data_IF_027613615242
#
_entry.id   IF_027613615242
#
_cell.length_a   1.000
_cell.length_b   1.000
_cell.length_c   1.000
_cell.angle_alpha   90.00
_cell.angle_beta   90.00
_cell.angle_gamma   90.00
#
_symmetry.space_group_name_H-M   'P 1'
#
loop_
_entity.id
_entity.type
_entity.pdbx_description
1 polymer ?
#
# COMPACT_ATOMS: atom_id res chain seq x y z
N UNK A 1 24.00 29.00 -17.40
CA UNK A 1 22.57 28.13 -17.22
C UNK A 1 22.04 27.09 -17.51
N UNK A 2 21.49 26.13 -16.80
CA UNK A 2 21.14 25.08 -17.07
C UNK A 2 20.07 24.96 -17.46
N UNK A 3 19.77 24.31 -18.77
CA UNK A 3 18.42 23.77 -19.13
C UNK A 3 17.10 23.06 -18.28
N UNK A 4 16.34 24.13 -17.99
CA UNK A 4 15.44 23.24 -17.55
C UNK A 4 14.96 21.71 -17.45
N UNK A 5 15.31 21.37 -18.85
CA UNK A 5 15.01 19.99 -19.25
C UNK A 5 16.11 19.21 -18.84
N UNK A 6 17.15 19.72 -18.99
CA UNK A 6 18.41 18.34 -19.01
C UNK A 6 18.31 17.78 -16.95
N UNK A 7 17.85 19.13 -16.04
CA UNK A 7 17.78 18.65 -14.70
C UNK A 7 16.82 17.84 -14.45
N UNK A 8 15.55 17.96 -15.25
CA UNK A 8 14.70 17.17 -14.86
C UNK A 8 14.94 15.58 -15.50
N UNK A 9 15.40 15.27 -16.54
CA UNK A 9 15.90 14.39 -16.81
C UNK A 9 16.95 13.78 -15.76
N UNK A 10 18.31 13.72 -15.58
CA UNK A 10 18.98 13.77 -14.25
C UNK A 10 18.12 13.03 -13.40
N UNK A 11 17.08 13.97 -13.16
CA UNK A 11 16.73 13.33 -11.17
C UNK A 11 15.72 12.51 -11.62
N UNK A 12 15.67 11.58 -13.18
CA UNK A 12 14.39 11.05 -13.48
C UNK A 12 15.48 9.67 -12.85
N UNK A 13 16.54 10.24 -14.30
CA UNK A 13 17.81 8.31 -14.21
C UNK A 13 18.17 8.32 -12.59
N UNK A 14 18.32 9.66 -11.71
CA UNK A 14 18.31 9.02 -10.52
C UNK A 14 17.90 8.34 -9.69
N UNK A 15 16.36 8.55 -9.68
CA UNK A 15 15.62 7.72 -9.19
C UNK A 15 15.43 6.45 -9.49
N UNK A 16 15.36 5.98 -10.95
CA UNK A 16 15.55 5.03 -11.51
C UNK A 16 16.51 3.98 -11.24
N UNK A 17 17.41 4.39 -11.37
CA UNK A 17 19.46 3.36 -10.64
C UNK A 17 18.82 3.14 -9.05
N UNK A 18 18.68 4.61 -7.98
CA UNK A 18 17.72 4.51 -6.69
C UNK A 18 17.26 3.17 -6.58
N UNK A 19 15.96 3.45 -7.40
CA UNK A 19 14.74 2.30 -7.44
C UNK A 19 15.11 0.48 -7.77
N UNK A 20 16.16 1.13 -8.68
CA UNK A 20 16.77 -0.67 -8.81
C UNK A 20 17.57 -1.03 -7.98
N UNK A 21 18.31 -0.13 -6.83
CA UNK A 21 19.30 -1.14 -6.21
C UNK A 21 18.36 -1.39 -4.90
N UNK A 22 17.54 -0.51 -4.46
CA UNK A 22 16.44 -0.85 -3.61
C UNK A 22 15.12 -2.13 -3.66
N UNK A 23 15.79 -2.61 -5.25
CA UNK A 23 14.39 -3.13 -5.36
C UNK A 23 15.58 -4.62 -5.13
N UNK A 24 16.88 -4.29 -5.69
CA UNK A 24 17.87 -6.07 -5.53
C UNK A 24 18.33 -6.41 -3.84
N UNK A 25 18.81 -4.44 -3.42
CA UNK A 25 18.76 -5.40 -1.53
C UNK A 25 17.46 -5.73 -1.03
N UNK A 26 16.13 -5.26 -1.33
CA UNK A 26 14.68 -5.86 -0.92
C UNK A 26 14.81 -7.15 -1.57
N UNK A 27 14.90 -7.68 -2.50
CA UNK A 27 14.82 -9.11 -3.48
C UNK A 27 16.12 -9.86 -2.31
N UNK A 28 17.00 -9.08 -2.08
CA UNK A 28 18.26 -10.21 -1.04
C UNK A 28 17.90 -10.65 0.12
N UNK A 29 17.31 -9.55 0.44
CA UNK A 29 17.02 -9.53 1.77
C UNK A 29 16.13 -10.51 2.10
N UNK A 30 14.97 -10.21 1.09
CA UNK A 30 14.01 -11.45 1.20
C UNK A 30 13.83 -12.87 0.70
N UNK A 31 15.07 -13.21 -0.19
CA UNK A 31 16.01 -14.60 -0.33
C UNK A 31 16.57 -15.26 0.67
N UNK A 32 17.37 -13.86 1.27
CA UNK A 32 17.89 -14.48 2.38
C UNK A 32 16.96 -15.27 4.01
N UNK A 33 16.01 -14.83 4.17
CA UNK A 33 15.13 -14.62 5.40
C UNK A 33 14.00 -15.38 5.00
N UNK A 34 13.09 -15.70 3.77
CA UNK A 34 12.12 -15.98 3.85
C UNK A 34 11.67 -17.72 3.32
N UNK A 35 11.25 -18.84 4.15
CA UNK A 35 11.51 -20.29 4.09
C UNK A 35 11.33 -20.54 2.32
N UNK A 36 11.55 -21.76 2.59
CA UNK A 36 11.72 -22.45 0.70
C UNK A 36 10.57 -22.48 0.11
N UNK A 37 9.68 -22.31 1.04
CA UNK A 37 7.85 -22.35 0.19
C UNK A 37 7.26 -21.12 0.11
N UNK A 38 8.07 -19.67 0.03
CA UNK A 38 7.98 -18.73 -0.16
C UNK A 38 6.87 -17.93 0.79
N UNK A 39 6.42 -18.58 1.85
CA UNK A 39 5.95 -17.83 3.00
C UNK A 39 3.98 -17.62 1.82
N UNK A 40 3.84 -16.33 3.28
CA UNK A 40 2.25 -15.97 2.33
C UNK A 40 2.40 -15.93 1.34
N UNK A 41 3.24 -15.87 -0.05
CA UNK A 41 3.45 -15.59 -1.16
C UNK A 41 3.15 -17.20 -1.78
N UNK A 42 3.03 -18.06 -1.06
CA UNK A 42 3.26 -19.43 -1.62
C UNK A 42 1.65 -19.47 -1.65
N UNK A 43 0.52 -18.84 -1.17
CA UNK A 43 -0.64 -19.12 -1.69
C UNK A 43 -1.58 -18.60 -2.67
N UNK A 44 -1.03 -17.14 -3.09
CA UNK A 44 -1.03 -16.79 -4.63
C UNK A 44 -0.27 -17.54 -5.73
N UNK A 45 0.76 -18.32 -5.73
CA UNK A 45 1.45 -19.09 -6.48
C UNK A 45 1.24 -20.47 -6.71
N UNK A 46 0.42 -20.88 -5.32
CA UNK A 46 -0.72 -22.67 -5.87
C UNK A 46 -1.87 -22.30 -6.35
N UNK A 47 -2.49 -21.02 -5.89
CA UNK A 47 -3.62 -20.86 -6.47
C UNK A 47 -3.29 -20.43 -8.20
N UNK A 48 -2.61 -19.58 -8.53
CA UNK A 48 -1.82 -19.63 -9.84
C UNK A 48 -1.53 -20.62 -10.74
N UNK A 49 -1.02 -21.50 -10.15
CA UNK A 49 -0.67 -22.92 -10.80
C UNK A 49 -1.86 -23.85 -10.74
N UNK A 50 -2.40 -23.82 -10.05
CA UNK A 50 -4.22 -24.20 -9.87
C UNK A 50 -5.29 -24.21 -10.81
N UNK A 51 -5.35 -22.74 -11.26
CA UNK A 51 -5.92 -22.37 -12.19
C UNK A 51 -5.54 -22.35 -13.44
N UNK A 52 -3.97 -22.62 -13.79
CA UNK A 52 -3.02 -22.69 -15.03
C UNK A 52 -3.70 -24.42 -15.47
N UNK A 53 -3.24 -25.11 -14.85
CA UNK A 53 -3.82 -26.65 -14.70
C UNK A 53 -5.37 -26.58 -15.36
N UNK A 54 -5.98 -25.96 -14.75
CA UNK A 54 -7.58 -25.70 -14.98
C UNK A 54 -8.60 -26.07 -13.81
N UNK A 55 -7.91 -26.28 -12.62
CA UNK A 55 -8.61 -26.34 -11.51
C UNK A 55 -8.95 -25.00 -10.56
N UNK A 56 -10.11 -25.45 -9.62
CA UNK A 56 -9.95 -24.37 -9.14
C UNK A 56 -9.43 -23.75 -8.19
N UNK A 57 -8.75 -22.54 -7.92
CA UNK A 57 -7.81 -21.82 -6.96
C UNK A 57 -8.72 -21.87 -5.68
N UNK A 58 -10.13 -21.94 -5.45
CA UNK A 58 -10.59 -21.97 -4.31
C UNK A 58 -10.81 -23.52 -3.39
N UNK A 59 -9.98 -24.14 -3.00
CA UNK A 59 -10.41 -25.19 -2.54
C UNK A 59 -10.14 -25.11 -0.81
N UNK A 60 -10.29 -23.87 -0.12
CA UNK A 60 -10.52 -23.81 1.29
C UNK A 60 -9.39 -23.11 2.13
N UNK A 61 -7.98 -22.87 0.93
CA UNK A 61 -6.39 -22.50 1.37
C UNK A 61 -6.27 -21.24 0.72
N UNK A 62 -7.11 -20.36 -0.34
CA UNK A 62 -6.96 -19.43 -0.89
C UNK A 62 -7.83 -17.98 -0.35
N UNK A 63 -7.58 -17.76 0.36
CA UNK A 63 -8.51 -16.63 0.79
C UNK A 63 -8.64 -15.27 0.29
N UNK A 64 -7.82 -15.03 -1.29
CA UNK A 64 -7.78 -13.88 -1.66
C UNK A 64 -9.25 -13.87 -2.81
N UNK A 65 -9.28 -12.51 -3.51
CA UNK A 65 -9.92 -12.52 -4.67
C UNK A 65 -8.98 -12.64 -5.73
N UNK A 66 -9.72 -13.07 -7.15
CA UNK A 66 -9.14 -14.05 -8.10
C UNK A 66 -7.86 -13.12 -8.98
N UNK A 67 -8.31 -11.89 -8.94
CA UNK A 67 -7.10 -10.90 -9.26
C UNK A 67 -6.70 -10.53 -8.98
N UNK A 68 -6.18 -10.72 -7.87
CA UNK A 68 -4.34 -11.38 -7.09
C UNK A 68 -3.64 -12.20 -8.07
N UNK A 69 -4.40 -13.35 -8.36
CA UNK A 69 -3.91 -14.41 -8.79
C UNK A 69 -3.30 -13.84 -10.08
N UNK A 70 -4.06 -12.91 -10.93
CA UNK A 70 -3.67 -12.85 -12.48
C UNK A 70 -2.56 -11.60 -12.46
N UNK A 71 -2.23 -10.65 -11.42
CA UNK A 71 -1.08 -9.97 -11.07
C UNK A 71 0.28 -10.45 -10.90
N UNK A 72 -0.23 -11.77 -9.98
CA UNK A 72 1.24 -12.90 -9.59
C UNK A 72 1.37 -13.80 -11.11
N UNK A 73 0.52 -14.06 -12.20
CA UNK A 73 0.75 -15.04 -13.23
C UNK A 73 2.23 -14.91 -13.75
N UNK A 74 2.87 -13.45 -14.25
CA UNK A 74 3.75 -13.48 -14.67
C UNK A 74 5.14 -14.20 -13.75
N UNK A 75 5.08 -14.41 -12.41
CA UNK A 75 5.79 -14.84 -11.94
C UNK A 75 5.95 -16.68 -11.32
N UNK A 76 4.83 -17.37 -12.03
CA UNK A 76 4.54 -18.60 -11.95
C UNK A 76 5.20 -19.14 -12.68
N UNK A 77 6.10 -18.88 -13.57
CA UNK A 77 7.26 -19.82 -14.24
C UNK A 77 8.64 -19.80 -13.08
N UNK A 78 8.51 -19.57 -12.30
CA UNK A 78 9.60 -19.25 -10.79
C UNK A 78 8.82 -20.70 -10.24
N UNK A 79 10.51 -20.51 -9.62
CA UNK A 79 9.76 -21.15 -7.47
C UNK A 79 9.01 -20.18 -7.05
N UNK A 80 8.00 -20.82 -5.89
CA UNK A 80 7.47 -19.66 -4.42
C UNK A 80 8.67 -19.25 -4.47
N UNK A 81 9.81 -19.09 -3.60
CA UNK A 81 10.84 -18.73 -3.48
C UNK A 81 11.27 -17.64 -4.23
N UNK A 82 11.96 -17.80 -5.55
CA UNK A 82 12.53 -17.16 -6.42
C UNK A 82 11.65 -15.85 -6.74
N UNK A 83 10.38 -16.30 -7.12
CA UNK A 83 8.75 -15.43 -7.39
C UNK A 83 8.59 -14.55 -6.35
N UNK A 84 8.68 -14.39 -5.14
CA UNK A 84 8.49 -13.89 -4.20
C UNK A 84 9.72 -12.40 -3.93
N UNK A 85 10.86 -13.31 -4.23
CA UNK A 85 12.34 -12.32 -4.50
C UNK A 85 12.10 -11.16 -5.48
N UNK A 86 11.73 -12.12 -6.30
CA UNK A 86 11.03 -11.10 -7.58
C UNK A 86 10.15 -10.26 -7.21
N UNK A 87 8.92 -10.72 -6.85
CA UNK A 87 8.15 -9.52 -6.37
C UNK A 87 7.99 -8.54 -5.47
N UNK A 88 8.42 -9.29 -4.29
CA UNK A 88 9.16 -8.18 -3.31
C UNK A 88 9.81 -7.32 -3.90
N UNK A 89 10.81 -7.33 -4.41
CA UNK A 89 12.17 -6.92 -5.10
C UNK A 89 11.60 -5.52 -6.21
N UNK A 90 10.32 -5.92 -7.27
CA UNK A 90 9.79 -5.07 -7.73
C UNK A 90 8.76 -4.53 -6.74
N UNK A 91 8.08 -4.51 -6.10
CA UNK A 91 6.91 -3.96 -5.05
C UNK A 91 7.74 -2.62 -4.86
N UNK A 92 8.88 -2.92 -3.70
CA UNK A 92 9.68 -1.79 -3.14
C UNK A 92 10.14 -1.20 -4.39
N UNK A 93 11.38 -1.54 -5.57
CA UNK A 93 11.63 -0.72 -6.46
C UNK A 93 10.77 0.42 -6.71
N UNK A 94 9.67 -0.56 -7.70
CA UNK A 94 8.51 1.08 -7.85
C UNK A 94 7.62 2.08 -6.73
N UNK A 95 7.72 1.24 -5.64
CA UNK A 95 7.41 2.48 -4.45
C UNK A 95 9.13 3.72 -4.29
N UNK A 96 9.52 3.12 -4.60
CA UNK A 96 10.92 4.27 -4.31
C UNK A 96 10.79 4.72 -5.54
N UNK A 97 10.77 4.32 -6.50
CA UNK A 97 11.03 5.41 -7.73
C UNK A 97 9.53 5.75 -7.82
N UNK A 98 8.44 5.84 -7.10
CA UNK A 98 6.65 6.39 -7.23
C UNK A 98 6.86 7.32 -6.05
N UNK A 99 7.70 7.43 -5.16
CA UNK A 99 7.62 8.09 -3.95
C UNK A 99 8.61 9.30 -4.47
N UNK A 100 10.28 9.12 -4.58
CA UNK A 100 10.87 10.29 -5.23
C UNK A 100 10.37 10.64 -6.17
N UNK A 101 9.66 10.67 -7.25
CA UNK A 101 9.24 11.05 -8.53
C UNK A 101 7.81 11.77 -8.40
N UNK A 102 7.08 11.67 -7.05
CA UNK A 102 6.01 12.30 -7.06
C UNK A 102 6.03 12.87 -5.59
N UNK A 103 6.92 12.78 -4.94
CA UNK A 103 7.15 13.33 -3.87
C UNK A 103 8.27 14.21 -3.20
N UNK A 104 9.49 13.21 -3.80
CA UNK A 104 11.02 13.81 -3.46
C UNK A 104 11.38 12.72 -2.61
N UNK A 105 12.46 13.00 -2.79
CA UNK A 105 13.15 12.41 -1.95
C UNK A 105 13.61 11.92 -0.40
N UNK A 106 13.18 12.81 0.59
CA UNK A 106 12.77 12.97 1.63
C UNK A 106 11.35 11.94 1.93
N UNK A 107 10.85 11.91 1.06
CA UNK A 107 9.96 11.10 1.13
C UNK A 107 10.11 9.34 1.32
N UNK A 108 11.37 8.78 1.04
CA UNK A 108 12.12 8.08 1.61
C UNK A 108 12.51 7.63 3.05
N UNK A 109 12.01 8.72 3.61
CA UNK A 109 11.71 8.20 5.37
C UNK A 109 10.70 7.34 5.82
N UNK A 110 9.94 7.36 5.00
CA UNK A 110 8.92 5.93 4.85
C UNK A 110 9.66 4.53 4.99
N UNK A 111 10.84 4.31 4.58
CA UNK A 111 12.07 3.33 5.16
C UNK A 111 12.22 2.91 6.40
N UNK A 112 12.19 3.88 7.25
CA UNK A 112 12.07 4.10 8.55
C UNK A 112 10.73 3.35 9.22
N UNK A 113 10.21 3.19 8.81
CA UNK A 113 8.88 2.40 9.29
C UNK A 113 8.33 1.07 9.97
N UNK A 114 7.75 0.86 10.69
CA UNK A 114 7.62 -0.20 10.83
C UNK A 114 6.79 -1.09 10.35
N UNK A 115 5.50 -0.48 9.87
CA UNK A 115 4.75 -0.69 8.62
C UNK A 115 5.40 -0.86 7.29
N UNK A 116 6.29 -0.67 6.79
CA UNK A 116 7.36 -1.05 5.49
C UNK A 116 8.10 -2.57 6.03
N UNK A 117 8.69 -2.04 7.21
CA UNK A 117 9.50 -4.04 7.73
C UNK A 117 8.23 -4.84 7.69
N UNK A 118 7.64 -4.57 8.47
CA UNK A 118 6.19 -5.30 8.43
C UNK A 118 5.58 -6.11 7.10
N UNK A 119 5.49 -5.50 5.81
CA UNK A 119 4.91 -5.44 4.52
C UNK A 119 6.48 -6.47 4.27
N UNK A 120 7.63 -6.14 4.38
CA UNK A 120 8.64 -6.57 3.59
C UNK A 120 8.72 -8.56 4.24
N UNK A 121 8.81 -8.39 5.63
CA UNK A 121 9.18 -9.40 6.10
C UNK A 121 7.95 -10.04 5.84
N UNK A 122 6.64 -9.59 6.09
CA UNK A 122 5.49 -10.86 5.51
C UNK A 122 4.90 -10.83 4.39
N UNK A 123 5.87 -10.55 3.25
CA UNK A 123 5.71 -10.60 1.96
C UNK A 123 3.96 -9.85 1.32
N UNK A 124 4.58 -8.65 1.77
CA UNK A 124 2.82 -8.35 1.71
C UNK A 124 2.90 -7.02 0.16
N UNK A 125 1.29 -6.97 -0.29
CA UNK A 125 0.73 -5.86 -1.56
C UNK A 125 1.64 -4.38 -1.25
N UNK A 126 1.57 -4.09 0.10
CA UNK A 126 1.42 -2.97 0.50
C UNK A 126 2.44 -1.98 -0.37
N UNK A 127 3.87 -2.26 -0.08
CA UNK A 127 4.90 -1.45 -1.30
C UNK A 127 4.83 -1.36 -2.32
N UNK A 128 3.36 -2.49 -3.57
CA UNK A 128 3.31 -2.48 -4.89
C UNK A 128 2.18 -1.10 -4.62
N UNK A 129 1.09 -1.44 -3.83
CA UNK A 129 -0.38 -0.76 -3.81
C UNK A 129 0.43 0.87 -3.68
N UNK A 130 1.44 0.96 -2.43
CA UNK A 130 1.77 2.25 -2.88
C UNK A 130 2.28 2.94 -4.45
N UNK A 131 3.07 2.42 -4.61
CA UNK A 131 3.44 2.82 -6.33
C UNK A 131 2.29 2.51 -7.05
N UNK A 132 1.00 1.72 -7.00
CA UNK A 132 0.06 1.62 -8.05
C UNK A 132 -0.95 3.37 -7.35
N UNK A 133 -0.77 3.59 -6.64
CA UNK A 133 -1.82 4.83 -5.40
C UNK A 133 -0.56 6.27 -6.29
N UNK A 134 0.56 6.03 -6.42
CA UNK A 134 1.43 7.04 -7.16
C UNK A 134 1.21 7.44 -8.75
N UNK A 135 0.94 5.92 -9.24
CA UNK A 135 1.57 6.11 -10.98
C UNK A 135 0.56 5.37 -11.39
N UNK A 136 -0.72 6.51 -12.04
CA UNK A 136 -1.62 5.56 -12.51
C UNK A 136 -1.98 4.65 -13.58
N UNK A 137 -1.10 4.31 -14.31
CA UNK A 137 -0.50 3.75 -15.34
C UNK A 137 -0.51 1.92 -14.54
N UNK A 138 -0.31 2.16 -13.14
CA UNK A 138 -0.29 0.83 -12.36
C UNK A 138 -1.43 0.66 -11.15
N UNK A 139 -2.48 1.17 -11.63
CA UNK A 139 -3.74 1.20 -10.93
C UNK A 139 -4.54 -0.28 -10.99
N UNK A 140 -4.57 -1.05 -12.61
CA UNK A 140 -4.65 -2.19 -12.14
C UNK A 140 -4.25 -3.07 -11.12
N UNK A 141 -3.12 -2.69 -10.32
CA UNK A 141 -2.54 -3.77 -9.52
C UNK A 141 -3.52 -3.78 -8.13
N UNK A 142 -4.13 -2.14 -8.51
CA UNK A 142 -5.22 -2.38 -7.15
C UNK A 142 -6.09 -3.58 -6.66
N UNK A 143 -6.73 -4.17 -8.13
CA UNK A 143 -6.83 -4.83 -8.09
C UNK A 143 -6.24 -6.29 -6.71
N UNK A 144 -5.00 -6.49 -7.15
CA UNK A 144 -4.67 -7.62 -6.12
C UNK A 144 -5.04 -7.96 -4.45
N UNK A 145 -5.11 -6.82 -4.08
CA UNK A 145 -5.71 -7.18 -2.63
C UNK A 145 -6.44 -5.71 -2.67
N UNK A 146 -8.08 -5.85 -2.79
CA UNK A 146 -9.13 -5.42 -3.28
C UNK A 146 -9.80 -4.33 -2.02
N UNK A 147 -9.28 -4.73 -0.82
CA UNK A 147 -9.48 -4.02 0.79
C UNK A 147 -8.50 -2.29 0.24
N UNK A 148 -7.05 -2.74 0.94
CA UNK A 148 -6.34 -1.68 0.75
C UNK A 148 -6.36 -1.24 -1.02
N UNK A 149 -6.42 -1.68 -1.66
CA UNK A 149 -6.32 -1.44 -3.40
C UNK A 149 -7.37 -0.28 -3.71
N UNK A 150 -8.63 -0.56 -2.60
CA UNK A 150 -9.48 0.65 -3.11
C UNK A 150 -9.01 1.91 -2.85
N UNK A 151 -8.51 2.02 -1.53
CA UNK A 151 -7.65 2.82 -1.01
C UNK A 151 -6.62 3.70 -1.66
N UNK A 152 -5.76 2.73 -2.52
CA UNK A 152 -4.76 3.19 -3.48
C UNK A 152 -5.48 4.13 -4.29
N UNK A 153 -6.50 3.60 -4.78
CA UNK A 153 -7.43 4.31 -5.77
C UNK A 153 -7.71 5.67 -5.54
N UNK A 154 -8.51 5.54 -4.35
CA UNK A 154 -9.29 6.38 -3.83
C UNK A 154 -8.06 7.65 -3.49
N UNK A 155 -6.72 7.59 -3.41
CA UNK A 155 -6.01 8.49 -3.42
C UNK A 155 -5.79 9.49 -4.66
N UNK A 156 -5.64 8.56 -6.13
CA UNK A 156 -5.54 9.53 -7.27
C UNK A 156 -6.63 8.54 -8.27
N UNK A 157 -7.76 8.83 -8.27
CA UNK A 157 -8.63 8.18 -8.99
C UNK A 157 -8.43 8.31 -10.22
N UNK A 158 -7.82 8.14 -11.39
CA UNK A 158 -7.59 7.86 -12.41
C UNK A 158 -8.40 7.43 -13.15
N UNK A 159 -8.91 7.38 -14.83
CA UNK A 159 -9.81 7.09 -15.55
C UNK A 159 -8.95 5.55 -16.17
N UNK A 160 -7.62 5.35 -16.10
CA UNK A 160 -6.49 4.71 -16.25
C UNK A 160 -6.17 3.42 -15.09
N UNK A 161 -6.20 4.10 -14.05
CA UNK A 161 -6.38 2.90 -12.71
C UNK A 161 -7.54 2.63 -12.34
N UNK A 162 -8.57 3.92 -12.90
CA UNK A 162 -9.96 2.42 -12.66
C UNK A 162 -10.16 1.37 -13.17
N UNK A 163 -9.86 2.13 -14.97
CA UNK A 163 -10.48 0.99 -15.80
C UNK A 163 -9.65 0.21 -15.97
N UNK A 164 -8.38 -0.27 -15.53
CA UNK A 164 -7.48 -0.86 -15.14
C UNK A 164 -8.12 -2.44 -14.27
N UNK A 165 -8.22 -1.28 -13.20
CA UNK A 165 -8.51 -2.57 -12.36
C UNK A 165 -10.11 -3.29 -12.34
N UNK A 166 -10.63 -2.29 -13.10
CA UNK A 166 -12.47 -3.02 -13.60
C UNK A 166 -12.17 -4.08 -14.63
N UNK A 167 -10.64 -3.63 -15.77
CA UNK A 167 -10.39 -4.37 -16.83
C UNK A 167 -9.98 -6.28 -16.25
N UNK A 168 -9.03 -6.30 -14.84
CA UNK A 168 -8.53 -7.30 -14.75
C UNK A 168 -9.80 -8.19 -13.77
N UNK A 169 -10.81 -7.48 -12.82
CA UNK A 169 -11.85 -7.88 -12.04
C UNK A 169 -12.73 -8.47 -13.42
N UNK A 170 -12.85 -7.47 -14.59
CA UNK A 170 -13.86 -8.37 -15.93
C UNK A 170 -13.09 -9.59 -16.10
N UNK A 171 -11.95 -9.28 -16.07
CA UNK A 171 -10.89 -11.03 -16.80
C UNK A 171 -11.54 -12.29 -15.88
N UNK A 172 -11.36 -11.31 -14.53
CA UNK A 172 -11.30 -12.76 -13.50
C UNK A 172 -12.80 -13.38 -13.56
N UNK A 173 -13.84 -12.52 -13.69
CA UNK A 173 -15.66 -12.96 -14.15
C UNK A 173 -15.54 -13.85 -15.10
N UNK A 174 -14.54 -13.50 -16.49
CA UNK A 174 -14.34 -14.15 -17.43
C UNK A 174 -13.83 -15.90 -17.55
N UNK A 175 -12.95 -15.93 -16.87
CA UNK A 175 -12.38 -17.09 -16.23
C UNK A 175 -13.27 -18.20 -14.95
N UNK A 176 -13.37 -17.42 -14.04
CA UNK A 176 -14.28 -18.26 -13.27
C UNK A 176 -15.40 -17.17 -12.72
N UNK A 177 -16.62 -17.22 -13.34
CA UNK A 177 -17.86 -16.44 -13.01
C UNK A 177 -18.30 -16.64 -11.64
N UNK A 178 -18.37 -17.48 -11.09
CA UNK A 178 -18.69 -17.78 -9.66
C UNK A 178 -17.56 -17.52 -8.44
N UNK A 179 -16.25 -17.13 -9.13
CA UNK A 179 -15.16 -16.95 -8.13
C UNK A 179 -15.59 -15.91 -6.61
N UNK A 180 -16.52 -14.87 -6.66
CA UNK A 180 -16.87 -13.87 -5.55
C UNK A 180 -17.34 -14.64 -4.72
N UNK A 181 -18.67 -15.73 -4.60
CA UNK A 181 -19.15 -16.96 -4.28
C UNK A 181 -18.02 -17.73 -3.50
N UNK A 182 -17.46 -18.31 -4.15
CA UNK A 182 -16.45 -19.56 -3.90
C UNK A 182 -15.37 -18.47 -2.63
N UNK A 183 -14.54 -17.44 -3.27
CA UNK A 183 -13.85 -16.57 -1.95
C UNK A 183 -14.47 -16.05 -1.12
N UNK A 184 -16.25 -16.05 -0.65
CA UNK A 184 -16.60 -15.42 0.23
C UNK A 184 -16.81 -16.69 0.99
N UNK A 185 -16.88 -18.07 0.35
CA UNK A 185 -16.90 -19.08 1.50
C UNK A 185 -15.37 -19.20 1.97
N UNK A 186 -14.56 -19.02 1.20
CA UNK A 186 -13.00 -19.40 1.88
C UNK A 186 -12.44 -17.74 2.80
N UNK A 187 -13.13 -16.98 2.14
CA UNK A 187 -12.53 -15.74 3.92
C UNK A 187 -13.52 -15.79 4.92
N UNK A 188 -14.67 -16.88 4.95
CA UNK A 188 -15.33 -17.20 6.19
C UNK A 188 -14.79 -17.73 7.24
N UNK A 189 -13.77 -19.09 6.50
CA UNK A 189 -13.04 -19.59 7.49
C UNK A 189 -11.77 -19.25 7.67
N UNK A 190 -11.54 -17.94 6.95
CA UNK A 190 -10.30 -17.00 7.52
C UNK A 190 -10.05 -16.90 9.08
N UNK A 191 -9.49 -16.95 9.83
CA UNK A 191 -9.13 -16.61 11.71
C UNK A 191 -8.86 -15.72 11.94
N UNK A 192 -9.17 -14.65 11.12
CA UNK A 192 -8.61 -12.76 11.93
C UNK A 192 -9.76 -11.92 11.13
N UNK A 193 -10.57 -11.66 12.28
CA UNK A 193 -11.15 -10.64 11.64
C UNK A 193 -11.05 -9.00 10.72
N UNK A 194 -11.33 -9.13 9.63
CA UNK A 194 -11.08 -7.82 8.89
C UNK A 194 -12.66 -6.74 9.23
N UNK A 195 -12.20 -5.66 10.19
CA UNK A 195 -13.02 -4.98 10.55
C UNK A 195 -12.37 -3.49 9.85
N UNK A 196 -13.85 -3.00 9.37
CA UNK A 196 -13.32 -0.80 9.72
C UNK A 196 -12.46 -0.44 10.71
N UNK A 197 -11.56 0.18 10.11
CA UNK A 197 -11.20 1.17 11.29
C UNK A 197 -12.00 1.96 11.96
N UNK A 198 -12.94 2.36 11.61
CA UNK A 198 -14.19 3.29 12.24
C UNK A 198 -14.46 2.82 13.42
N UNK A 199 -14.44 0.97 13.73
CA UNK A 199 -14.80 0.56 14.49
C UNK A 199 -13.99 0.09 15.46
N UNK A 200 -12.71 0.93 15.56
CA UNK A 200 -11.50 0.85 16.25
C UNK A 200 -11.39 1.76 17.71
N UNK A 201 -10.97 2.01 18.42
CA UNK A 201 -11.42 2.86 19.29
C UNK A 201 -11.37 4.02 19.14
N UNK A 202 -9.69 4.80 18.61
CA UNK A 202 -9.03 5.58 18.11
C UNK A 202 -9.21 5.96 16.75
N UNK A 203 -9.66 4.68 16.04
CA UNK A 203 -9.73 4.31 14.74
C UNK A 203 -10.45 5.07 13.94
N UNK A 204 -11.65 5.40 14.51
CA UNK A 204 -12.82 6.47 14.00
C UNK A 204 -11.78 7.77 13.65
N UNK A 205 -11.09 8.18 14.22
CA UNK A 205 -10.34 9.62 14.43
C UNK A 205 -10.13 9.72 12.61
N UNK A 206 -9.37 9.00 12.02
CA UNK A 206 -9.30 8.80 10.04
C UNK A 206 -10.49 9.45 9.89
N UNK A 207 -11.56 9.23 10.17
CA UNK A 207 -13.03 10.04 9.50
C UNK A 207 -12.80 11.66 9.23
N UNK A 208 -11.60 12.20 9.77
CA UNK A 208 -11.09 13.85 10.09
C UNK A 208 -11.13 14.11 8.31
N UNK A 209 -10.64 12.77 7.90
CA UNK A 209 -9.66 12.87 6.63
C UNK A 209 -11.07 13.63 5.60
N UNK A 210 -12.52 13.29 6.08
CA UNK A 210 -13.73 14.13 5.43
C UNK A 210 -13.83 15.58 4.97
N UNK A 211 -12.67 16.51 6.15
CA UNK A 211 -12.57 17.38 5.76
C UNK A 211 -11.21 18.04 4.94
N UNK A 212 -11.16 16.98 4.30
CA UNK A 212 -10.21 16.89 3.33
C UNK A 212 -9.99 16.24 1.74
N UNK A 213 -11.70 15.77 1.69
CA UNK A 213 -11.62 14.82 0.65
C UNK A 213 -11.31 15.17 -0.52
N UNK A 214 -11.38 16.67 -0.91
CA UNK A 214 -11.17 16.67 -2.31
C UNK A 214 -9.59 17.17 -2.50
N UNK A 215 -8.61 16.65 -1.61
CA UNK A 215 -7.25 16.48 -1.43
C UNK A 215 -6.69 14.58 -1.54
N UNK A 216 -5.91 14.39 -1.91
CA UNK A 216 -5.65 12.94 -2.35
C UNK A 216 -5.66 12.43 -0.67
N UNK A 217 -5.05 13.04 0.09
CA UNK A 217 -4.74 12.54 1.08
C UNK A 217 -5.32 12.15 1.84
N UNK A 218 -6.51 13.42 2.13
CA UNK A 218 -8.19 13.40 3.06
C UNK A 218 -9.00 12.08 1.99
N UNK A 219 -8.73 11.60 0.77
CA UNK A 219 -9.69 10.61 0.28
C UNK A 219 -9.01 8.95 0.66
N UNK A 220 -7.74 9.12 0.63
CA UNK A 220 -6.68 7.79 1.38
C UNK A 220 -7.39 7.67 2.34
N UNK A 221 -7.15 8.63 3.78
CA UNK A 221 -7.50 8.20 4.99
C UNK A 221 -9.08 7.94 5.15
N UNK A 222 -9.48 8.47 4.43
CA UNK A 222 -11.13 8.25 4.77
C UNK A 222 -11.35 6.94 4.16
N UNK A 223 -10.79 6.69 3.11
CA UNK A 223 -10.86 5.49 2.02
C UNK A 223 -10.83 4.33 3.48
N UNK A 224 -9.21 4.28 3.63
CA UNK A 224 -9.06 3.38 4.61
C UNK A 224 -9.20 3.20 5.89
N UNK A 225 -10.28 4.27 6.52
CA UNK A 225 -11.00 4.30 7.34
C UNK A 225 -12.31 3.07 7.68
N UNK A 226 -12.54 3.31 6.80
CA UNK A 226 -13.91 3.12 6.03
C UNK A 226 -13.81 1.33 5.63
N UNK A 227 -12.96 1.32 4.84
CA UNK A 227 -12.79 -0.41 4.48
C UNK A 227 -12.25 -1.27 5.33
N UNK A 228 -12.80 -2.48 4.89
CA UNK A 228 -12.33 -3.44 6.39
C UNK A 228 -10.75 -3.64 6.06
N UNK A 229 -9.81 -3.86 7.35
CA UNK A 229 -8.39 -3.69 7.22
C UNK A 229 -8.00 -4.77 8.12
N UNK A 230 -7.18 -5.65 7.88
CA UNK A 230 -6.64 -6.35 9.45
C UNK A 230 -5.77 -6.13 10.35
N UNK A 231 -5.61 -6.25 11.47
CA UNK A 231 -4.91 -6.18 12.57
C UNK A 231 -3.70 -5.59 12.70
N UNK A 232 -2.65 -6.05 11.22
CA UNK A 232 -1.32 -6.03 11.11
C UNK A 232 -1.32 -4.72 10.28
N UNK A 233 0.26 -4.01 10.65
CA UNK A 233 0.34 -2.86 10.56
C UNK A 233 1.16 -2.65 8.79
N UNK A 234 1.21 -3.76 8.46
CA UNK A 234 1.52 -3.76 6.88
C UNK A 234 0.56 -3.16 6.23
N UNK A 235 -0.84 -3.28 6.50
CA UNK A 235 -1.90 -3.19 5.88
C UNK A 235 -2.05 -1.30 5.74
N UNK A 236 -1.56 -1.02 6.72
CA UNK A 236 -1.61 0.61 7.22
C UNK A 236 -0.55 1.25 6.02
N UNK A 237 0.16 0.82 5.60
CA UNK A 237 1.98 1.58 5.24
C UNK A 237 1.03 2.43 4.13
N UNK A 238 -0.31 2.18 3.19
CA UNK A 238 -0.26 3.37 2.71
C UNK A 238 -0.73 4.69 3.50
N UNK A 239 -1.12 4.73 4.92
CA UNK A 239 -1.29 5.82 5.96
C UNK A 239 -0.49 6.99 5.84
N UNK A 240 1.08 6.40 5.25
CA UNK A 240 1.95 7.13 4.78
C UNK A 240 1.78 8.60 3.59
N UNK A 241 0.92 8.18 2.71
CA UNK A 241 0.54 9.12 1.41
C UNK A 241 -0.55 9.67 2.50
N UNK A 242 -0.92 10.01 3.56
CA UNK A 242 -1.56 11.19 3.97
C UNK A 242 -1.09 12.21 4.56
N UNK A 243 0.17 11.79 4.87
CA UNK A 243 0.92 13.04 5.11
C UNK A 243 1.43 13.90 3.94
N UNK A 244 1.71 15.09 4.55
CA UNK A 244 1.69 16.24 3.77
C UNK A 244 3.33 16.49 2.94
N UNK A 245 4.32 16.41 4.18
CA UNK A 245 5.87 16.26 3.71
C UNK A 245 6.62 14.93 4.64
N UNK A 246 7.88 15.43 4.91
CA UNK A 246 9.14 13.99 5.41
C UNK A 246 8.82 14.33 6.76
N UNK A 247 8.88 15.42 7.24
CA UNK A 247 8.46 15.54 8.70
C UNK A 247 7.12 15.03 9.27
N UNK A 248 6.05 15.04 8.73
CA UNK A 248 4.47 14.30 9.24
C UNK A 248 5.01 12.57 9.03
N UNK A 249 5.62 12.66 7.97
CA UNK A 249 5.78 10.94 7.53
C UNK A 249 7.05 10.67 8.25
N UNK A 250 7.67 11.77 9.22
CA UNK A 250 8.27 11.04 10.54
C UNK A 250 7.66 10.87 11.70
N UNK A 251 7.06 11.81 11.80
CA UNK A 251 5.46 11.94 13.19
C UNK A 251 5.08 10.44 13.31
N UNK A 252 4.58 10.24 12.00
CA UNK A 252 3.77 9.06 11.99
C UNK A 252 4.96 7.63 12.24
N UNK A 253 5.84 7.67 11.98
CA UNK A 253 6.90 6.82 11.63
C UNK A 253 7.41 6.36 13.43
N UNK A 254 7.73 7.87 13.85
CA UNK A 254 7.83 7.77 15.35
C UNK A 254 6.63 7.05 15.95
N UNK A 255 5.77 7.54 16.17
CA UNK A 255 4.58 7.11 17.20
C UNK A 255 4.12 5.26 16.31
N UNK A 256 4.05 5.16 14.95
CA UNK A 256 3.91 3.90 14.54
C UNK A 256 4.99 2.92 15.32
N UNK A 257 6.56 3.44 15.71
CA UNK A 257 7.04 2.58 16.53
C UNK A 257 6.72 2.43 17.64
N UNK A 258 6.45 3.87 18.27
CA UNK A 258 6.21 3.26 19.95
C UNK A 258 4.37 2.74 20.08
N UNK A 259 3.72 2.81 19.59
CA UNK A 259 2.53 1.85 19.03
C UNK A 259 2.97 0.06 18.85
N UNK A 260 3.58 0.13 18.22
CA UNK A 260 4.65 -1.00 18.10
C UNK A 260 5.38 -1.70 19.16
N UNK A 261 6.09 -0.77 19.49
CA UNK A 261 6.55 -1.55 20.73
C UNK A 261 5.73 -1.87 22.02
N UNK A 262 4.46 -0.53 22.34
CA UNK A 262 3.70 -0.99 23.24
C UNK A 262 2.87 -2.09 23.25
N UNK A 263 2.66 -3.17 21.71
CA UNK A 263 1.67 -3.75 21.27
C UNK A 263 2.79 -5.23 21.89
N UNK A 264 4.19 -5.15 21.06
CA UNK A 264 4.79 -6.26 22.15
C UNK A 264 5.18 -6.50 22.85
N UNK A 265 4.80 -5.39 24.07
CA UNK A 265 5.23 -5.52 25.22
C UNK A 265 4.00 -5.90 26.00
N UNK A 266 2.82 -5.46 25.08
CA UNK A 266 1.27 -6.47 25.86
C UNK A 266 1.08 -7.71 25.53
N UNK A 267 1.69 -7.93 24.65
CA UNK A 267 1.43 -8.96 23.26
C UNK A 267 2.37 -9.82 22.22
N UNK A 268 3.35 -10.47 23.02
CA UNK A 268 5.10 -10.21 22.59
C UNK A 268 4.87 -11.61 21.86
N UNK A 269 3.59 -12.83 21.78
CA UNK A 269 3.90 -13.78 20.90
C UNK A 269 3.04 -13.82 19.86
N UNK A 270 1.97 -13.52 20.11
CA UNK A 270 0.35 -14.03 18.70
C UNK A 270 -0.46 -12.31 18.59
N UNK A 271 -0.05 -11.59 17.72
CA UNK A 271 -0.51 -10.61 17.24
C UNK A 271 -2.31 -10.51 16.43
N UNK A 272 -2.18 -12.63 16.28
CA UNK A 272 -3.13 -12.69 15.97
C UNK A 272 -4.17 -12.97 16.85
N UNK A 273 -3.81 -13.49 18.11
CA UNK A 273 -4.81 -13.62 19.14
C UNK A 273 -5.09 -12.52 19.96
N UNK A 274 -4.62 -11.40 20.04
CA UNK A 274 -4.81 -10.35 20.93
C UNK A 274 -5.29 -9.12 19.21
N UNK A 275 -6.06 -9.60 18.76
CA UNK A 275 -6.47 -8.37 17.76
C UNK A 275 -6.92 -6.97 18.09
N UNK A 276 -7.53 -7.30 19.36
CA UNK A 276 -8.07 -6.06 20.06
C UNK A 276 -6.70 -5.00 20.23
N UNK A 277 -5.82 -5.47 21.27
CA UNK A 277 -4.87 -4.59 21.48
C UNK A 277 -4.00 -4.12 19.85
N UNK A 278 -4.07 -5.36 19.13
CA UNK A 278 -3.42 -5.06 17.77
C UNK A 278 -4.13 -3.73 17.27
N UNK A 279 -5.37 -3.81 16.80
CA UNK A 279 -6.11 -2.50 16.38
C UNK A 279 -5.86 -1.40 17.30
N UNK A 280 -6.53 -1.67 18.37
CA UNK A 280 -5.85 -0.53 19.44
C UNK A 280 -4.29 0.22 18.75
N UNK A 281 -3.49 -0.49 19.22
CA UNK A 281 -2.42 0.18 19.05
C UNK A 281 -2.03 1.01 17.81
N UNK A 282 -2.20 0.06 16.50
CA UNK A 282 -2.04 0.77 15.41
C UNK A 282 -3.39 2.14 15.05
N UNK A 283 -4.84 1.71 15.16
CA UNK A 283 -5.32 2.96 15.56
C UNK A 283 -4.86 4.40 16.42
N UNK A 284 -4.56 3.91 17.90
CA UNK A 284 -3.54 5.04 18.34
C UNK A 284 -2.59 5.76 17.35
N UNK A 285 -1.51 5.28 16.75
CA UNK A 285 -0.58 5.67 16.71
C UNK A 285 -0.60 6.25 15.17
N UNK A 286 -1.85 5.29 13.99
CA UNK A 286 -1.31 5.77 12.85
C UNK A 286 -2.83 6.43 12.25
N UNK A 287 -3.90 5.81 12.63
CA UNK A 287 -5.14 6.19 12.61
C UNK A 287 -5.46 8.16 13.26
N UNK A 288 -4.94 7.83 14.47
CA UNK A 288 -5.56 9.08 15.31
C UNK A 288 -4.22 10.07 15.07
N UNK A 289 -3.08 9.94 14.66
CA UNK A 289 -2.52 10.88 14.18
C UNK A 289 -2.26 11.12 13.18
N UNK A 290 -2.59 10.67 11.79
CA UNK A 290 -3.22 11.17 10.29
C UNK A 290 -4.41 11.98 10.44
N UNK A 291 -5.41 11.43 11.62
CA UNK A 291 -6.44 12.30 11.46
C UNK A 291 -6.16 13.80 11.77
N UNK A 292 -5.59 13.63 13.15
CA UNK A 292 -5.29 15.08 13.50
C UNK A 292 -4.35 15.91 12.44
N UNK A 293 -3.51 14.92 11.58
CA UNK A 293 -2.99 16.17 10.40
C UNK A 293 -3.99 16.85 9.60
N UNK A 294 -5.18 16.01 9.56
CA UNK A 294 -6.08 16.38 8.70
C UNK A 294 -6.30 17.76 9.26
N UNK A 295 -6.63 18.59 10.66
CA UNK A 295 -6.99 19.42 11.14
C UNK A 295 -5.96 20.99 11.15
N UNK A 296 -4.40 20.55 10.47
CA UNK A 296 -3.48 21.40 10.38
C UNK A 296 -3.96 22.41 9.00
N UNK A 297 -3.97 23.70 9.11
CA UNK A 297 -4.47 24.10 7.86
C UNK A 297 -2.95 23.96 6.36
N UNK A 298 -3.40 23.61 5.43
CA UNK A 298 -2.27 23.84 4.17
C UNK A 298 -2.57 25.78 3.98
N UNK A 299 -1.00 25.97 4.46
CA UNK A 299 -0.43 27.58 3.79
C UNK A 299 -1.36 27.42 2.67
N UNK A 300 -1.81 28.06 2.20
CA UNK A 300 -2.38 28.63 0.95
C UNK A 300 -1.00 29.39 0.72
N UNK A 301 -0.48 28.81 -0.49
CA UNK A 301 0.68 29.94 -1.57
C UNK A 301 0.26 30.71 -1.79
N UNK A 302 0.03 32.09 -0.72
CA UNK A 302 -0.31 33.42 -1.41
C UNK A 302 0.84 33.44 -2.90
N UNK A 303 -0.25 33.19 -3.96
CA UNK A 303 0.44 33.67 -5.22
C UNK A 303 0.88 35.39 -4.83
N UNK A 304 1.95 36.03 -4.78
CA UNK A 304 2.47 37.27 -5.00
C UNK A 304 1.09 37.74 -6.05
N UNK A 305 0.55 39.03 -5.66
CA UNK A 305 -0.40 39.59 -6.33
C UNK A 305 0.98 40.47 -7.19
N UNK A 306 1.03 40.37 -8.71
CA UNK A 306 2.32 41.22 -9.47
C UNK A 306 1.22 42.25 -9.37
N UNK A 307 1.70 43.22 -8.62
CA UNK A 307 1.13 44.71 -8.80
C UNK A 307 1.43 45.02 -10.39
N UNK A 308 0.56 45.29 -10.86
CA UNK A 308 0.53 45.86 -12.74
C UNK A 308 1.55 47.12 -12.54
N UNK A 309 2.77 46.41 -13.11
CA UNK A 309 4.16 47.94 -13.30
C UNK A 309 3.36 48.99 -13.88
N UNK A 310 3.70 50.52 -13.38
CA UNK A 310 2.42 51.60 -13.94
C UNK A 310 3.21 51.74 -15.61
N UNK A 311 2.40 52.05 -16.10
CA UNK A 311 2.50 52.00 -17.66
C UNK A 311 3.33 53.32 -17.64
N UNK A 312 3.98 53.20 -18.14
CA UNK A 312 5.37 54.64 -19.04
C UNK A 312 3.87 55.40 -19.67
N UNK A 313 3.39 57.09 -19.37
CA UNK A 313 2.90 58.01 -19.95
C UNK A 313 4.25 58.78 -21.11
#
# INVERSE_FOLDING_TARGET
>A
MRTPGLVRHSSRLAAAVVAIVVAIVAGWLVARDVPPDGGDFAYYWRAAHALLSGKSPYDGSFIYPLPSILVVLPLVGLSAHDGVTVFMGVSVGLMTYALVRARGWASLVIFLSPAFWDALYKLQWSPLLMAAALLPPLGFLASGKATIGVAALAYQPTRWGIGGFIGVVAISFLLIPTWPLQWRSDIGAAPAPHTPPLLWLTGAMGVLGALRWREPRGRLLLACTLIPASAQLYDHLLLWLATRDWRESLVLTVTAWLGFIALLATAPHDLTKDASGAQFSIAASVYAVAGLMMLIPTRSATVPVETPSPTPH
#
